data_IF_897429483207
#
_entry.id   IF_897429483207
#
_cell.length_a   1.000
_cell.length_b   1.000
_cell.length_c   1.000
_cell.angle_alpha   90.00
_cell.angle_beta   90.00
_cell.angle_gamma   90.00
#
_symmetry.space_group_name_H-M   'P 1'
#
loop_
_entity.id
_entity.type
_entity.pdbx_description
1 polymer ?
#
# COMPACT_ATOMS: atom_id res chain seq x y z
N UNK A 1 4.51 34.52 17.97
CA UNK A 1 3.07 34.21 18.44
C UNK A 1 2.87 32.64 17.26
N UNK A 2 2.46 31.82 18.15
CA UNK A 2 2.16 30.55 17.86
C UNK A 2 0.83 30.86 16.57
N UNK A 3 1.73 30.52 15.02
CA UNK A 3 1.22 30.11 13.87
C UNK A 3 0.04 29.13 14.53
N UNK A 4 -1.57 29.52 14.24
CA UNK A 4 -2.39 28.29 14.33
C UNK A 4 -1.76 27.01 14.15
N UNK A 5 -1.70 25.82 15.29
CA UNK A 5 -1.59 24.89 15.14
C UNK A 5 -3.32 24.40 13.55
N UNK A 6 -2.61 23.76 12.69
CA UNK A 6 -3.40 23.36 11.55
C UNK A 6 -3.98 22.45 12.41
N UNK A 7 -5.41 22.18 11.91
CA UNK A 7 -6.38 21.35 12.78
C UNK A 7 -6.29 20.33 11.61
N UNK A 8 -6.09 19.12 11.73
CA UNK A 8 -6.94 18.33 10.45
C UNK A 8 -8.25 17.55 11.20
N UNK A 9 -9.21 17.22 11.08
CA UNK A 9 -10.06 16.45 11.94
C UNK A 9 -9.95 15.10 11.72
N UNK A 10 -9.72 14.43 10.80
CA UNK A 10 -9.23 13.33 10.28
C UNK A 10 -8.21 12.61 11.19
N UNK A 11 -6.60 13.38 11.00
CA UNK A 11 -5.52 13.23 11.51
C UNK A 11 -5.69 13.30 13.14
N UNK A 12 -6.85 14.14 13.48
CA UNK A 12 -7.08 14.13 15.18
C UNK A 12 -7.90 12.71 15.50
N UNK A 13 -9.12 12.73 14.58
CA UNK A 13 -9.88 11.60 14.94
C UNK A 13 -8.91 10.18 15.24
N UNK A 14 -8.30 10.08 14.48
CA UNK A 14 -6.78 8.38 14.03
C UNK A 14 -6.35 8.66 15.14
N UNK A 15 -5.46 9.80 15.89
CA UNK A 15 -4.78 10.31 16.90
C UNK A 15 -5.69 10.17 18.07
N UNK A 16 -6.74 10.35 17.96
CA UNK A 16 -7.37 10.38 19.40
C UNK A 16 -8.17 8.40 19.62
N UNK A 17 -8.38 7.65 18.39
CA UNK A 17 -8.66 5.89 18.41
C UNK A 17 -7.05 5.74 18.68
N UNK A 18 -5.85 6.10 18.54
CA UNK A 18 -4.90 5.41 18.44
C UNK A 18 -4.73 5.98 20.59
N UNK A 19 -4.65 6.92 20.86
CA UNK A 19 -4.82 7.29 22.78
C UNK A 19 -5.31 6.60 22.89
N UNK A 20 -6.76 6.26 22.77
CA UNK A 20 -7.73 5.23 23.44
C UNK A 20 -7.35 3.66 22.98
N UNK A 21 -6.90 3.26 22.06
CA UNK A 21 -6.08 1.95 22.07
C UNK A 21 -4.89 1.49 23.21
N UNK A 22 -4.01 2.59 23.21
CA UNK A 22 -3.36 2.73 24.43
C UNK A 22 -3.33 2.65 25.64
N UNK A 23 -4.59 3.82 25.81
CA UNK A 23 -5.37 3.30 27.21
C UNK A 23 -6.00 2.06 27.83
N UNK A 24 -6.91 1.20 26.68
CA UNK A 24 -7.87 0.30 26.93
C UNK A 24 -6.87 -0.83 26.48
N UNK A 25 -5.81 -0.88 25.75
CA UNK A 25 -5.41 -2.27 25.38
C UNK A 25 -3.89 -2.19 24.82
N UNK A 26 -3.37 -1.56 25.74
CA UNK A 26 -1.52 -1.21 25.79
C UNK A 26 -0.81 -2.42 25.44
N UNK A 27 -1.42 -3.54 25.79
CA UNK A 27 -0.57 -5.00 25.64
C UNK A 27 -0.12 -5.26 24.15
N UNK A 28 -1.54 -4.72 23.58
CA UNK A 28 -1.38 -4.85 21.81
C UNK A 28 0.07 -4.19 21.20
N UNK A 29 0.30 -2.78 22.18
CA UNK A 29 1.32 -2.38 21.64
C UNK A 29 2.26 -2.95 21.58
N UNK A 30 2.66 -3.55 23.44
CA UNK A 30 3.56 -4.75 23.58
C UNK A 30 4.44 -5.84 23.16
N UNK A 31 3.30 -6.73 22.53
CA UNK A 31 3.22 -7.62 21.75
C UNK A 31 3.70 -6.80 20.09
N UNK A 32 3.18 -6.22 19.51
CA UNK A 32 2.97 -5.45 18.01
C UNK A 32 5.16 -5.33 18.17
N UNK A 33 5.09 -4.43 19.11
CA UNK A 33 6.68 -4.43 19.20
C UNK A 33 7.69 -5.51 19.37
N UNK A 34 7.40 -6.26 20.11
CA UNK A 34 7.64 -7.47 20.05
C UNK A 34 8.23 -8.74 18.93
N UNK A 35 7.69 -7.68 18.16
CA UNK A 35 7.55 -8.85 16.97
C UNK A 35 8.13 -8.77 15.70
N UNK A 36 8.80 -6.56 15.71
CA UNK A 36 9.38 -6.05 15.45
C UNK A 36 11.23 -6.81 15.34
N UNK A 37 11.67 -7.27 13.85
CA UNK A 37 12.63 -7.89 14.11
C UNK A 37 13.87 -7.03 14.42
N UNK A 38 14.37 -5.87 13.97
CA UNK A 38 15.04 -5.07 13.89
C UNK A 38 14.71 -3.81 14.93
N UNK A 39 16.13 -3.17 15.01
CA UNK A 39 16.07 -1.94 15.95
C UNK A 39 15.17 -0.63 15.20
N UNK A 40 15.63 -0.38 13.64
CA UNK A 40 15.09 0.84 13.01
C UNK A 40 13.34 0.55 12.84
N UNK A 41 12.96 -0.60 12.82
CA UNK A 41 11.34 -0.67 12.56
C UNK A 41 10.95 -0.72 14.22
N UNK A 42 11.78 -0.60 15.45
CA UNK A 42 11.42 -0.38 16.62
C UNK A 42 11.18 0.56 17.05
N UNK A 43 12.28 1.80 16.07
CA UNK A 43 12.54 3.01 16.47
C UNK A 43 11.43 3.54 15.87
N UNK A 44 11.57 3.49 14.28
CA UNK A 44 9.76 3.78 13.66
C UNK A 44 8.62 3.68 14.61
N UNK A 45 8.08 2.71 15.16
CA UNK A 45 7.25 2.34 15.98
C UNK A 45 7.00 3.16 17.09
N UNK A 46 8.01 2.83 18.26
CA UNK A 46 7.97 4.33 19.37
C UNK A 46 7.57 5.66 19.05
N UNK A 47 8.57 5.83 17.36
CA UNK A 47 8.56 7.44 17.27
C UNK A 47 6.43 7.33 16.59
N UNK A 48 5.86 6.55 16.06
CA UNK A 48 5.00 6.64 15.48
C UNK A 48 4.05 6.75 17.24
N UNK A 49 3.76 5.89 17.75
CA UNK A 49 3.57 5.59 18.89
C UNK A 49 3.52 7.22 20.02
N UNK A 50 4.04 7.28 20.04
CA UNK A 50 4.75 8.90 20.48
C UNK A 50 4.55 10.10 20.11
N UNK A 51 4.23 10.03 18.34
CA UNK A 51 3.75 11.14 17.40
C UNK A 51 2.12 10.96 17.58
N UNK A 52 1.50 9.88 17.50
CA UNK A 52 0.05 9.74 17.20
C UNK A 52 -0.54 10.23 18.84
N UNK A 53 -0.04 9.57 19.83
CA UNK A 53 -0.48 9.77 21.22
C UNK A 53 -0.39 11.64 21.59
N UNK A 54 0.47 12.24 21.29
CA UNK A 54 0.98 13.72 21.12
C UNK A 54 0.30 14.28 20.08
N UNK A 55 0.25 14.31 18.83
CA UNK A 55 -1.14 14.76 17.71
C UNK A 55 -2.54 14.71 18.86
N UNK A 56 -2.69 13.59 19.14
CA UNK A 56 -4.27 13.79 20.11
C UNK A 56 -4.70 15.08 20.87
N UNK A 57 -3.44 15.19 21.44
CA UNK A 57 -3.58 16.64 22.23
C UNK A 57 -3.15 17.96 22.16
N UNK A 58 -1.97 17.99 20.85
CA UNK A 58 -1.04 18.81 20.65
C UNK A 58 -1.82 19.51 19.18
N UNK A 59 -1.79 18.44 18.41
CA UNK A 59 -1.94 18.57 16.71
C UNK A 59 -1.17 18.53 16.18
N UNK A 60 -0.85 19.80 14.88
CA UNK A 60 0.31 19.75 14.69
C UNK A 60 1.59 19.97 14.95
N UNK A 61 1.66 20.81 16.32
CA UNK A 61 2.43 20.79 16.98
C UNK A 61 3.46 19.58 17.42
N UNK A 62 2.85 18.06 17.59
CA UNK A 62 3.42 17.11 17.61
C UNK A 62 4.23 17.41 16.50
N UNK A 63 4.00 17.51 15.24
CA UNK A 63 5.58 17.67 14.47
C UNK A 63 6.54 17.93 15.02
N UNK A 64 6.83 19.36 15.59
CA UNK A 64 7.91 19.28 16.22
C UNK A 64 8.58 18.76 17.13
N UNK A 65 7.77 18.34 17.92
CA UNK A 65 8.28 17.34 19.25
C UNK A 65 9.02 15.70 18.31
N UNK A 66 7.93 15.27 17.63
CA UNK A 66 8.66 13.66 16.85
C UNK A 66 8.06 14.22 15.44
N UNK A 67 9.49 15.05 14.69
CA UNK A 67 9.58 15.39 13.20
C UNK A 67 9.31 13.98 12.26
N UNK A 68 8.61 13.77 11.50
CA UNK A 68 8.55 12.96 10.56
C UNK A 68 9.68 12.52 9.58
N UNK A 69 10.00 11.31 9.86
CA UNK A 69 11.38 10.98 8.69
C UNK A 69 11.16 11.46 7.48
N UNK A 70 10.14 11.97 6.92
CA UNK A 70 10.13 12.45 5.51
C UNK A 70 9.15 13.93 5.80
N UNK A 71 9.90 14.85 5.61
CA UNK A 71 9.29 16.43 5.81
C UNK A 71 8.33 17.07 5.22
N UNK A 72 7.66 17.56 5.54
CA UNK A 72 6.49 18.22 4.74
C UNK A 72 7.00 18.84 3.48
N UNK A 73 7.76 19.45 3.80
CA UNK A 73 8.71 20.38 2.68
C UNK A 73 8.84 19.23 1.55
N UNK A 74 10.17 18.20 1.98
CA UNK A 74 10.77 17.25 1.07
C UNK A 74 9.38 16.61 0.69
N UNK A 75 8.10 16.12 1.29
CA UNK A 75 6.81 15.92 0.66
C UNK A 75 6.22 16.93 -0.50
N UNK A 76 5.92 17.65 -0.35
CA UNK A 76 5.37 19.08 -0.88
C UNK A 76 6.44 18.86 -2.15
N UNK A 77 7.69 19.15 -2.18
CA UNK A 77 8.63 19.18 -3.70
C UNK A 77 8.22 18.33 -4.38
N UNK A 78 8.29 16.52 -3.66
CA UNK A 78 7.96 15.81 -4.58
C UNK A 78 6.89 15.39 -5.66
N UNK A 79 5.82 16.37 -4.86
CA UNK A 79 4.19 16.36 -5.41
C UNK A 79 4.46 17.25 -6.63
N UNK A 80 5.33 18.29 -6.72
CA UNK A 80 5.35 19.67 -7.14
C UNK A 80 6.05 19.27 -8.46
N UNK A 81 7.10 18.43 -8.14
CA UNK A 81 8.11 17.60 -9.46
C UNK A 81 7.32 17.06 -10.25
N UNK A 82 6.57 16.01 -9.84
CA UNK A 82 5.86 14.98 -10.26
C UNK A 82 4.48 15.89 -10.99
N UNK A 83 3.91 16.84 -10.53
CA UNK A 83 2.67 18.00 -11.19
C UNK A 83 3.45 18.47 -12.36
N UNK A 84 5.08 18.53 -12.60
CA UNK A 84 6.01 19.05 -13.70
C UNK A 84 5.97 18.15 -14.67
N UNK A 85 6.37 16.88 -14.57
CA UNK A 85 6.43 15.84 -15.17
C UNK A 85 5.49 14.90 -15.61
N UNK A 86 4.20 15.61 -15.56
CA UNK A 86 2.73 14.85 -16.34
C UNK A 86 2.90 15.71 -17.68
N UNK A 87 2.66 14.64 -18.19
CA UNK A 87 2.89 14.50 -19.92
C UNK A 87 1.20 15.00 -20.44
N UNK A 88 0.53 14.66 -19.73
CA UNK A 88 -1.00 14.71 -20.10
C UNK A 88 -2.20 14.75 -19.11
N UNK A 89 -3.36 15.41 -18.84
CA UNK A 89 -3.76 15.18 -17.57
C UNK A 89 -3.97 13.57 -17.29
N UNK A 90 -3.58 13.42 -15.71
CA UNK A 90 -3.60 11.96 -14.97
C UNK A 90 -2.33 11.66 -15.19
N UNK A 91 -1.21 11.74 -16.86
CA UNK A 91 -0.31 11.13 -16.98
C UNK A 91 0.77 11.26 -16.36
N UNK A 92 1.86 10.48 -15.91
CA UNK A 92 2.96 11.16 -15.14
C UNK A 92 4.02 10.35 -15.62
N UNK A 93 4.98 10.84 -15.94
CA UNK A 93 6.62 10.11 -16.35
C UNK A 93 7.08 10.07 -15.22
N UNK A 94 7.72 9.25 -14.75
CA UNK A 94 8.65 8.91 -13.73
C UNK A 94 9.81 7.68 -14.29
N UNK A 95 11.02 7.52 -14.13
CA UNK A 95 11.93 7.06 -14.20
C UNK A 95 11.61 6.46 -15.48
N UNK A 96 11.42 7.07 -16.25
CA UNK A 96 11.16 6.32 -18.08
C UNK A 96 9.77 5.54 -18.24
N UNK A 97 8.98 5.10 -17.05
CA UNK A 97 7.68 4.74 -17.17
C UNK A 97 6.50 6.26 -17.76
N UNK A 98 5.64 5.69 -17.95
CA UNK A 98 4.46 6.19 -17.98
C UNK A 98 3.09 6.01 -17.52
N UNK A 99 2.74 6.64 -16.55
CA UNK A 99 1.80 5.90 -15.60
C UNK A 99 0.49 7.34 -15.04
N UNK A 100 -0.49 6.48 -15.41
CA UNK A 100 -2.20 7.27 -15.75
C UNK A 100 -2.49 6.70 -13.89
N UNK A 101 -2.53 7.95 -13.17
CA UNK A 101 -2.85 8.22 -11.91
C UNK A 101 -4.06 8.80 -11.67
N UNK A 102 -4.98 8.55 -10.54
CA UNK A 102 -5.43 9.97 -10.20
C UNK A 102 -5.29 10.31 -8.05
N UNK A 103 -4.29 9.73 -8.39
CA UNK A 103 -3.42 9.61 -7.15
C UNK A 103 -2.23 10.05 -7.00
N UNK A 104 -1.82 11.00 -6.88
CA UNK A 104 -0.30 11.46 -7.55
C UNK A 104 0.47 11.52 -5.87
N UNK A 105 0.05 11.29 -4.89
CA UNK A 105 0.46 10.68 -3.85
C UNK A 105 0.71 8.95 -3.75
N UNK A 106 0.35 8.14 -4.66
CA UNK A 106 0.71 6.69 -4.44
C UNK A 106 1.71 6.86 -5.76
N UNK A 107 2.42 7.66 -6.61
CA UNK A 107 3.28 7.89 -7.19
C UNK A 107 4.61 8.34 -6.21
N UNK A 108 4.25 9.28 -5.39
CA UNK A 108 5.36 10.12 -4.38
C UNK A 108 5.91 8.46 -3.40
N UNK A 109 4.91 8.47 -3.14
CA UNK A 109 5.01 7.42 -2.14
C UNK A 109 6.03 6.10 -2.57
N UNK A 110 5.62 5.68 -3.68
CA UNK A 110 6.21 4.48 -3.65
C UNK A 110 7.28 4.83 -4.79
N UNK A 111 7.69 5.98 -5.77
CA UNK A 111 8.32 5.81 -6.72
C UNK A 111 9.63 6.90 -6.11
N UNK A 112 9.27 7.72 -5.02
CA UNK A 112 10.24 8.85 -4.90
C UNK A 112 10.41 7.99 -3.13
N UNK A 113 9.29 7.89 -2.31
CA UNK A 113 10.12 7.20 -1.24
C UNK A 113 10.19 6.26 -0.76
N UNK A 114 9.70 5.21 -1.88
CA UNK A 114 10.29 3.59 -1.87
C UNK A 114 9.31 3.02 -0.43
N UNK A 115 7.79 3.85 -0.39
CA UNK A 115 7.45 2.99 0.78
C UNK A 115 7.06 1.71 1.41
N UNK A 116 7.63 0.77 -0.05
CA UNK A 116 7.79 -0.62 0.46
C UNK A 116 9.07 -1.32 0.19
N UNK A 117 10.05 -0.23 0.66
CA UNK A 117 11.11 -0.51 0.49
C UNK A 117 11.92 -0.05 1.88
N UNK A 118 12.15 -1.42 2.26
CA UNK A 118 13.25 -0.58 3.56
C UNK A 118 14.95 -1.58 3.33
N UNK A 119 15.93 -0.75 2.68
CA UNK A 119 17.32 -1.27 2.44
C UNK A 119 17.75 -2.38 3.19
N UNK A 120 17.86 -3.29 3.12
CA UNK A 120 18.51 -4.20 3.77
C UNK A 120 18.30 -5.31 4.56
N UNK A 121 16.56 -4.86 4.92
CA UNK A 121 16.13 -5.62 5.62
C UNK A 121 14.50 -6.05 5.21
N UNK A 122 13.93 -5.16 4.10
CA UNK A 122 12.77 -6.07 3.13
C UNK A 122 12.30 -5.04 1.82
N UNK A 123 13.38 -6.02 1.16
CA UNK A 123 13.51 -5.20 -0.55
C UNK A 123 13.63 -6.06 -1.78
N UNK A 124 12.67 -5.93 -2.82
CA UNK A 124 12.48 -6.97 -4.28
C UNK A 124 13.93 -6.58 -4.48
N UNK A 125 14.54 -7.89 -5.29
CA UNK A 125 15.60 -8.36 -5.73
C UNK A 125 15.02 -8.79 -7.56
N UNK A 126 16.67 -8.31 -7.80
CA UNK A 126 16.34 -9.05 -9.56
C UNK A 126 15.66 -10.91 -9.50
N UNK A 127 15.03 -11.23 -9.52
CA UNK A 127 14.60 -12.46 -10.23
C UNK A 127 13.51 -12.85 -9.32
N UNK A 128 12.88 -12.27 -8.33
CA UNK A 128 11.96 -12.22 -7.43
C UNK A 128 10.67 -12.57 -8.02
N UNK A 129 10.07 -13.51 -7.42
CA UNK A 129 8.16 -13.72 -7.68
C UNK A 129 7.75 -12.71 -6.92
N UNK A 130 6.96 -11.17 -6.66
CA UNK A 130 6.46 -10.44 -6.18
C UNK A 130 4.48 -11.06 -6.38
N UNK A 131 3.72 -10.50 -5.14
CA UNK A 131 2.50 -10.66 -5.08
C UNK A 131 2.16 -8.95 -4.86
N UNK A 132 1.68 -8.48 -5.78
CA UNK A 132 1.14 -7.09 -5.38
C UNK A 132 -0.38 -7.03 -5.11
N UNK A 133 -0.87 -7.25 -3.82
CA UNK A 133 -2.13 -7.05 -3.30
C UNK A 133 -2.83 -6.00 -3.38
N UNK A 134 -3.96 -5.74 -3.68
CA UNK A 134 -4.18 -4.52 -4.35
C UNK A 134 -3.66 -3.35 -4.96
N UNK A 135 -3.45 -4.09 -6.67
CA UNK A 135 -2.81 -3.27 -7.13
C UNK A 135 -3.18 -2.28 -7.89
N UNK A 136 -3.97 -1.69 -7.84
CA UNK A 136 -5.17 -0.80 -7.93
C UNK A 136 -4.90 -0.12 -9.84
N UNK A 137 -4.39 1.21 -9.69
CA UNK A 137 -3.77 1.49 -10.91
C UNK A 137 -2.72 0.67 -11.73
N UNK A 138 -1.49 0.33 -11.34
CA UNK A 138 -0.35 -0.50 -11.45
C UNK A 138 0.81 0.24 -11.02
N UNK A 139 0.71 1.65 -9.98
CA UNK A 139 1.70 2.36 -9.51
C UNK A 139 2.88 1.77 -9.53
N UNK A 140 2.46 0.36 -8.22
CA UNK A 140 3.27 0.00 -7.50
C UNK A 140 3.72 -1.20 -8.07
N UNK A 141 2.76 -1.95 -8.97
CA UNK A 141 3.53 -3.17 -9.72
C UNK A 141 4.32 -2.57 -11.33
N UNK A 142 4.27 -1.82 -11.05
CA UNK A 142 5.41 -1.00 -12.49
C UNK A 142 6.60 -0.80 -11.45
N UNK A 143 6.85 -0.37 -10.39
CA UNK A 143 7.91 -0.17 -9.21
C UNK A 143 8.28 -1.73 -9.45
N UNK A 144 7.90 -2.34 -9.00
CA UNK A 144 8.26 -3.99 -8.58
C UNK A 144 8.66 -4.20 -9.70
N UNK A 145 7.86 -4.82 -11.15
CA UNK A 145 8.38 -4.99 -12.33
C UNK A 145 9.95 -4.28 -12.86
N UNK A 146 10.27 -3.12 -12.30
CA UNK A 146 11.14 -2.55 -12.55
C UNK A 146 12.41 -3.09 -11.52
N UNK A 147 12.29 -3.40 -10.44
CA UNK A 147 12.86 -3.70 -9.51
C UNK A 147 13.64 -5.65 -10.11
N UNK A 148 12.59 -6.38 -10.00
CA UNK A 148 12.79 -7.53 -10.05
C UNK A 148 12.88 -7.68 -11.59
N UNK A 149 13.48 -6.45 -12.93
CA UNK A 149 13.72 -7.37 -13.74
C UNK A 149 12.96 -8.27 -14.59
N UNK A 150 13.47 -8.45 -15.77
CA UNK A 150 13.01 -9.52 -16.93
C UNK A 150 13.60 -10.44 -16.59
N UNK A 151 13.83 -10.92 -15.61
CA UNK A 151 13.75 -12.38 -14.48
C UNK A 151 12.96 -12.66 -13.59
N UNK A 152 12.58 -11.35 -13.06
CA UNK A 152 11.65 -11.54 -12.04
C UNK A 152 10.29 -11.70 -12.42
N UNK A 153 9.37 -12.19 -11.51
CA UNK A 153 7.60 -11.81 -12.12
C UNK A 153 6.40 -11.01 -11.25
N UNK A 154 5.76 -10.17 -11.33
CA UNK A 154 4.72 -9.28 -10.55
C UNK A 154 3.21 -9.87 -10.92
N UNK A 155 2.48 -10.66 -9.66
CA UNK A 155 1.70 -11.03 -9.88
C UNK A 155 0.41 -9.75 -8.96
N UNK A 156 -0.06 -9.02 -10.15
CA UNK A 156 -0.81 -7.85 -9.56
C UNK A 156 -2.34 -7.92 -9.53
N UNK A 157 -2.94 -8.42 -8.54
CA UNK A 157 -4.59 -8.71 -7.89
C UNK A 157 -4.80 -7.25 -7.49
N UNK A 158 -6.21 -7.00 -8.78
CA UNK A 158 -7.14 -6.37 -8.43
C UNK A 158 -8.59 -6.95 -8.97
N UNK A 159 -9.14 -6.81 -8.16
CA UNK A 159 -10.72 -7.35 -8.07
C UNK A 159 -11.49 -5.82 -8.95
N UNK A 160 -11.26 -4.97 -8.93
CA UNK A 160 -12.39 -3.94 -9.38
C UNK A 160 -12.10 -3.61 -10.68
N UNK A 161 -13.19 -4.15 -12.13
CA UNK A 161 -13.14 -3.49 -13.45
C UNK A 161 -12.44 -2.65 -13.62
N UNK A 162 -12.93 -1.39 -13.12
CA UNK A 162 -12.59 0.21 -13.47
C UNK A 162 -11.30 0.12 -13.01
N UNK A 163 -10.67 -0.56 -12.17
CA UNK A 163 -9.57 -0.25 -12.02
C UNK A 163 -8.40 -0.96 -12.59
N UNK A 164 -8.87 -2.33 -13.13
CA UNK A 164 -8.34 -3.42 -13.79
C UNK A 164 -7.68 -2.22 -15.43
N UNK A 165 -8.90 -1.57 -15.82
CA UNK A 165 -8.82 -1.16 -16.75
C UNK A 165 -7.70 -0.12 -17.14
N UNK A 166 -7.32 1.02 -16.19
CA UNK A 166 -6.61 1.19 -15.99
C UNK A 166 -4.98 0.96 -15.66
N UNK A 167 -5.14 -0.56 -14.75
CA UNK A 167 -3.97 -0.91 -14.35
C UNK A 167 -3.27 -1.75 -16.46
N UNK A 168 -4.66 -2.06 -16.96
CA UNK A 168 -3.90 -2.84 -18.26
C UNK A 168 -3.34 -1.84 -19.08
N UNK A 169 -3.83 -0.25 -18.97
CA UNK A 169 -3.56 1.04 -19.97
C UNK A 169 -2.00 1.41 -19.38
N UNK A 170 -1.89 1.18 -18.10
CA UNK A 170 -0.98 1.72 -17.54
C UNK A 170 0.47 0.44 -17.65
N UNK A 171 0.51 -0.85 -17.81
CA UNK A 171 1.04 -2.10 -18.43
C UNK A 171 1.53 -2.18 -19.46
N UNK A 172 0.28 -1.62 -20.45
CA UNK A 172 0.33 -1.89 -21.86
C UNK A 172 1.10 -0.42 -22.35
N UNK A 173 0.94 0.26 -22.22
CA UNK A 173 1.43 1.76 -21.93
C UNK A 173 3.52 1.89 -21.82
N UNK A 174 3.80 0.99 -21.29
CA UNK A 174 5.03 0.95 -20.80
C UNK A 174 6.05 -0.17 -21.36
N UNK A 175 6.40 0.11 -23.06
CA UNK A 175 7.20 -0.60 -23.66
C UNK A 175 8.25 -1.45 -23.07
N UNK A 176 8.21 -3.00 -23.01
CA UNK A 176 9.08 -3.68 -22.56
C UNK A 176 8.79 -4.33 -20.83
N UNK A 177 7.60 -3.85 -20.34
CA UNK A 177 7.09 -4.70 -19.34
C UNK A 177 6.49 -6.23 -19.53
N UNK A 178 7.14 -6.86 -19.40
CA UNK A 178 6.68 -8.56 -19.73
C UNK A 178 6.56 -8.95 -18.83
N UNK A 179 6.94 -8.90 -17.54
CA UNK A 179 7.24 -9.88 -15.99
C UNK A 179 5.92 -9.43 -15.25
N UNK A 180 4.74 -8.66 -15.75
CA UNK A 180 3.46 -8.63 -14.95
C UNK A 180 1.92 -9.17 -15.03
N UNK A 181 1.82 -9.81 -14.49
CA UNK A 181 0.60 -10.68 -14.54
C UNK A 181 -1.03 -10.25 -13.98
N UNK A 182 -1.78 -9.98 -14.44
CA UNK A 182 -2.51 -8.88 -13.55
C UNK A 182 -4.00 -10.46 -13.81
N UNK A 183 -4.21 -10.23 -12.51
CA UNK A 183 -5.07 -11.33 -11.86
C UNK A 183 -6.21 -10.27 -11.40
N UNK A 184 -7.47 -10.81 -11.73
CA UNK A 184 -8.81 -10.11 -11.45
C UNK A 184 -9.72 -10.46 -10.76
N UNK A 185 -8.83 -10.89 -9.46
CA UNK A 185 -9.37 -11.93 -8.47
C UNK A 185 -8.74 -11.18 -7.15
N UNK A 186 -9.72 -10.78 -6.15
CA UNK A 186 -9.30 -10.33 -4.66
C UNK A 186 -8.51 -11.63 -3.55
N UNK A 187 -7.77 -11.03 -2.94
CA UNK A 187 -6.74 -12.28 -1.99
C UNK A 187 -7.62 -12.41 -0.70
N UNK A 188 -8.51 -13.47 -0.08
CA UNK A 188 -9.09 -13.33 1.19
C UNK A 188 -8.91 -14.90 1.43
N UNK A 189 -9.34 -15.74 2.77
CA UNK A 189 -8.94 -16.94 3.15
C UNK A 189 -9.72 -18.02 2.75
N UNK A 190 -10.78 -17.36 1.98
CA UNK A 190 -11.13 -19.00 0.90
C UNK A 190 -11.76 -18.36 -0.03
N UNK A 191 -11.82 -19.15 -1.55
CA UNK A 191 -12.41 -19.11 -3.03
C UNK A 191 -13.56 -18.84 -2.70
N UNK A 192 -14.62 -18.21 -3.55
CA UNK A 192 -15.63 -17.94 -3.96
C UNK A 192 -16.02 -16.49 -4.28
N UNK A 193 -17.13 -16.13 -4.76
CA UNK A 193 -17.93 -14.62 -5.02
C UNK A 193 -18.40 -14.31 -4.12
N UNK A 194 -18.30 -13.05 -3.75
CA UNK A 194 -18.50 -11.82 -2.48
C UNK A 194 -19.06 -10.66 -3.12
N UNK A 195 -19.86 -10.25 -2.53
CA UNK A 195 -20.20 -8.81 -2.90
C UNK A 195 -19.44 -7.77 -2.19
N UNK A 196 -18.49 -7.13 -2.31
CA UNK A 196 -17.85 -5.90 -1.19
C UNK A 196 -18.97 -4.83 -1.21
N UNK A 197 -19.07 -4.16 -0.19
CA UNK A 197 -19.72 -2.33 -0.02
C UNK A 197 -18.75 -1.52 0.30
N UNK A 198 -18.81 -0.65 -0.15
CA UNK A 198 -17.90 0.67 -0.15
C UNK A 198 -17.17 1.35 -1.80
N UNK A 199 -16.30 1.79 -1.85
CA UNK A 199 -15.77 2.79 -2.95
C UNK A 199 -14.15 1.78 -3.03
N UNK A 200 -13.86 1.54 -3.97
CA UNK A 200 -12.29 1.08 -4.18
C UNK A 200 -11.22 1.07 -2.80
N UNK A 201 -11.14 2.17 -2.40
CA UNK A 201 -10.34 2.47 -1.15
C UNK A 201 -11.02 2.30 0.06
N UNK A 202 -11.94 1.90 0.16
CA UNK A 202 -12.63 1.92 1.77
C UNK A 202 -13.68 0.67 1.62
N UNK A 203 -13.49 -0.79 0.91
CA UNK A 203 -14.08 -1.60 0.36
C UNK A 203 -14.15 -2.50 1.59
N UNK A 204 -15.31 -3.67 2.18
CA UNK A 204 -15.68 -4.39 3.27
C UNK A 204 -16.44 -5.18 2.52
N UNK A 205 -15.17 -6.58 2.81
CA UNK A 205 -16.24 -8.12 2.43
C UNK A 205 -17.77 -8.14 3.30
N UNK A 206 -18.81 -8.18 2.54
CA UNK A 206 -20.33 -8.30 2.99
C UNK A 206 -19.66 -10.30 3.17
N UNK A 207 -20.15 -10.88 4.20
CA UNK A 207 -20.00 -11.84 4.44
C UNK A 207 -21.36 -12.78 4.40
N UNK A 208 -22.53 -12.18 3.60
CA UNK A 208 -24.09 -12.38 3.51
C UNK A 208 -23.70 -12.90 2.06
N UNK A 209 -22.92 -12.80 1.26
CA UNK A 209 -22.91 -13.22 -0.21
C UNK A 209 -22.13 -14.09 -1.17
N UNK A 210 -22.12 -15.14 -0.12
CA UNK A 210 -21.41 -16.71 -1.15
C UNK A 210 -21.83 -16.77 -2.50
N UNK A 211 -21.38 -17.02 -3.33
CA UNK A 211 -21.80 -17.36 -4.64
C UNK A 211 -23.30 -16.09 -5.39
N UNK A 212 -23.29 -15.00 -4.65
CA UNK A 212 -24.12 -14.05 -5.07
C UNK A 212 -23.58 -12.77 -5.55
N UNK A 213 -21.81 -12.63 -5.03
CA UNK A 213 -21.01 -11.41 -5.12
C UNK A 213 -20.30 -11.38 -7.29
N UNK A 214 -20.36 -10.27 -7.05
CA UNK A 214 -19.75 -10.02 -8.52
C UNK A 214 -18.33 -9.67 -8.30
N UNK A 215 -17.45 -9.90 -7.32
CA UNK A 215 -16.39 -10.44 -7.50
C UNK A 215 -15.97 -11.79 -6.94
N UNK A 216 -14.70 -12.25 -7.51
CA UNK A 216 -14.09 -13.44 -7.28
C UNK A 216 -12.80 -13.45 -6.57
N UNK A 217 -12.69 -14.20 -5.17
CA UNK A 217 -11.85 -14.30 -4.91
C UNK A 217 -10.93 -15.36 -5.21
N UNK A 218 -9.74 -15.42 -4.27
CA UNK A 218 -8.58 -16.49 -4.34
C UNK A 218 -8.04 -16.59 -3.10
N UNK A 219 -7.20 -17.96 -2.33
CA UNK A 219 -6.57 -17.76 -1.43
C UNK A 219 -5.27 -17.67 -2.10
N UNK A 220 -3.82 -17.19 -1.24
CA UNK A 220 -2.70 -17.33 -1.68
C UNK A 220 -2.16 -18.57 -1.85
N UNK A 221 -2.82 -19.60 -0.98
CA UNK A 221 -2.42 -21.01 -0.92
C UNK A 221 -2.87 -21.82 -2.65
N UNK A 222 -4.20 -21.65 -2.75
CA UNK A 222 -4.80 -22.49 -3.87
C UNK A 222 -3.95 -21.70 -5.18
N UNK A 223 -3.82 -19.66 -5.33
CA UNK A 223 -3.22 -19.59 -6.47
C UNK A 223 -1.49 -19.72 -6.93
N UNK A 224 -0.90 -20.06 -5.50
CA UNK A 224 0.59 -20.62 -5.94
C UNK A 224 0.51 -22.09 -6.18
N UNK A 225 -0.31 -22.76 -6.16
CA UNK A 225 -1.20 -23.94 -6.50
C UNK A 225 -1.07 -23.93 -7.92
N UNK A 226 -2.01 -23.09 -8.15
CA UNK A 226 -2.65 -22.73 -9.19
C UNK A 226 -1.74 -22.46 -10.60
N UNK A 227 -0.27 -21.44 -9.85
CA UNK A 227 0.53 -21.41 -10.70
C UNK A 227 1.61 -21.71 -10.73
N UNK A 228 1.92 -22.58 -10.13
CA UNK A 228 2.53 -23.67 -9.93
C UNK A 228 4.17 -23.27 -9.49
N UNK A 229 3.67 -22.41 -8.25
CA UNK A 229 4.88 -21.66 -8.36
C UNK A 229 6.28 -22.49 -6.87
N UNK A 230 7.10 -22.20 -7.41
CA UNK A 230 8.13 -22.77 -6.16
C UNK A 230 8.17 -22.02 -5.02
N UNK A 231 8.04 -20.87 -5.39
CA UNK A 231 8.39 -19.47 -4.13
C UNK A 231 7.03 -18.42 -4.29
N UNK A 232 7.43 -17.63 -3.47
CA UNK A 232 7.03 -16.09 -3.46
C UNK A 232 8.01 -15.01 -2.44
N UNK A 233 8.56 -14.74 -2.90
CA UNK A 233 9.61 -13.49 -2.69
C UNK A 233 9.61 -12.71 -1.80
N UNK A 234 8.56 -11.86 -2.44
CA UNK A 234 8.05 -11.19 -1.84
C UNK A 234 6.48 -11.14 -1.82
N UNK A 235 5.91 -10.08 -0.43
CA UNK A 235 4.50 -9.60 -0.79
C UNK A 235 4.35 -8.23 -0.59
N UNK A 236 3.34 -7.27 -1.37
CA UNK A 236 2.78 -6.75 -0.73
C UNK A 236 1.49 -6.47 -0.47
N UNK A 237 1.03 -5.75 0.69
CA UNK A 237 -0.72 -6.18 0.83
C UNK A 237 -0.99 -4.74 1.40
N UNK A 238 -1.93 -4.31 0.39
CA UNK A 238 -2.81 -2.89 0.64
C UNK A 238 -4.19 -3.11 -0.09
N UNK A 239 -5.12 -4.59 0.71
CA UNK A 239 -6.70 -4.51 0.31
C UNK A 239 -7.55 -4.66 1.19
N UNK A 240 -7.52 -2.90 1.89
CA UNK A 240 -8.52 -2.58 2.56
C UNK A 240 -9.15 -3.50 3.73
N UNK A 241 -8.32 -3.82 4.41
CA UNK A 241 -8.91 -4.49 5.78
C UNK A 241 -9.07 -5.87 5.79
N UNK A 242 -8.78 -6.82 4.70
CA UNK A 242 -9.04 -8.16 4.23
C UNK A 242 -7.78 -8.61 4.31
N UNK A 243 -6.48 -8.39 5.02
CA UNK A 243 -4.84 -8.67 5.23
C UNK A 243 -4.92 -9.71 5.73
N UNK A 244 -5.53 -9.99 7.05
CA UNK A 244 -5.26 -10.71 8.33
C UNK A 244 -6.36 -12.00 7.71
N UNK A 245 -7.46 -11.64 6.98
CA UNK A 245 -7.84 -12.88 5.85
C UNK A 245 -6.93 -13.42 4.85
N UNK A 246 -6.30 -12.81 3.76
CA UNK A 246 -5.39 -13.18 2.90
C UNK A 246 -4.16 -13.77 3.17
N UNK A 247 -3.71 -13.64 4.46
CA UNK A 247 -2.72 -14.31 4.92
C UNK A 247 -3.19 -15.57 5.38
N UNK A 248 -4.15 -16.03 6.05
CA UNK A 248 -4.67 -16.85 6.62
C UNK A 248 -5.26 -17.87 5.65
N UNK A 249 -5.42 -17.57 4.62
CA UNK A 249 -5.56 -18.09 3.63
C UNK A 249 -4.65 -19.01 2.41
#
# INVERSE_FOLDING_TARGET
>A
MIEKARYIPAAKWLSVGTLREIIEHSEGFDRTYSMLEDQESRDIFDWYVAYRASYSILGSLAKELFPPPVSEESYQNALVELKRNAVERDMFRVEGFHIKSNNIPTIADTWIFNQYRIRGVVEPHPGDVVIDAGAFYGETSLWFSRLVGDTGKVYAFEPFPDNIEVLRHNISNNIGVNNIEIITRGLYNRNGKYSMTGISAVATIIKQSQGKGNIQFITLDEFVEEKHLDSVDFIKMDIEGSEIEAING
#
